data_IF_300700383385
#
_entry.id   IF_300700383385
#
_cell.length_a   1.000
_cell.length_b   1.000
_cell.length_c   1.000
_cell.angle_alpha   90.00
_cell.angle_beta   90.00
_cell.angle_gamma   90.00
#
_symmetry.space_group_name_H-M   'P 1'
#
loop_
_entity.id
_entity.type
_entity.pdbx_description
1 polymer ?
#
# COMPACT_ATOMS: atom_id res chain seq x y z
N UNK A 1 -10.45 9.10 20.86
CA UNK A 1 -9.38 9.14 20.02
C UNK A 1 -8.93 8.72 18.60
N UNK A 2 -8.71 10.15 17.74
CA UNK A 2 -8.05 9.50 16.60
C UNK A 2 -7.12 9.61 16.15
N UNK A 3 -6.16 8.77 15.90
CA UNK A 3 -4.67 8.39 15.35
C UNK A 3 -4.92 8.94 13.67
N UNK A 4 -4.45 9.92 13.90
CA UNK A 4 -4.21 10.44 11.95
C UNK A 4 -3.25 9.23 11.62
N UNK A 5 -2.58 8.37 11.95
CA UNK A 5 -1.78 7.62 11.28
C UNK A 5 -2.32 6.38 11.05
N UNK A 6 -3.13 5.87 11.80
CA UNK A 6 -3.97 4.86 11.38
C UNK A 6 -4.52 4.96 10.22
N UNK A 7 -5.32 5.95 10.23
CA UNK A 7 -6.52 6.66 8.86
C UNK A 7 -5.59 6.65 7.56
N UNK A 8 -4.91 7.37 8.11
CA UNK A 8 -3.70 7.61 6.57
C UNK A 8 -3.17 6.03 6.56
N UNK A 9 -2.90 5.35 7.16
CA UNK A 9 -2.05 3.77 6.75
C UNK A 9 -3.38 3.03 6.15
N UNK A 10 -4.26 3.01 6.49
CA UNK A 10 -5.10 2.35 5.88
C UNK A 10 -5.49 2.73 4.64
N UNK A 11 -5.60 4.35 4.39
CA UNK A 11 -6.17 4.98 3.15
C UNK A 11 -4.51 4.58 1.87
N UNK A 12 -3.62 4.39 2.54
CA UNK A 12 -2.22 4.33 1.97
C UNK A 12 -2.26 2.54 1.13
N UNK A 13 -3.12 1.69 1.84
CA UNK A 13 -2.83 0.33 1.65
C UNK A 13 -4.16 0.58 0.41
N UNK A 14 -5.09 1.03 0.88
CA UNK A 14 -6.73 0.54 0.03
C UNK A 14 -5.49 1.66 -1.52
N UNK A 15 -5.39 2.90 -1.67
CA UNK A 15 -4.73 3.34 -2.99
C UNK A 15 -3.81 2.73 -3.24
N UNK A 16 -2.61 1.76 -3.01
CA UNK A 16 -1.71 1.05 -3.27
C UNK A 16 -2.46 -0.32 -3.60
N UNK A 17 -3.39 -0.58 -3.32
CA UNK A 17 -3.67 -1.69 -4.04
C UNK A 17 -4.91 -1.66 -5.04
N UNK A 18 -5.46 -0.69 -5.40
CA UNK A 18 -6.19 -0.25 -6.04
C UNK A 18 -4.86 0.10 -7.78
N UNK A 19 -3.72 0.56 -7.48
CA UNK A 19 -3.05 1.13 -8.06
C UNK A 19 -2.39 -0.39 -8.96
N UNK A 20 -1.89 -1.09 -7.88
CA UNK A 20 -1.59 -2.76 -8.01
C UNK A 20 -2.37 -3.21 -9.06
N UNK A 21 -3.67 -3.18 -9.01
CA UNK A 21 -4.45 -3.92 -9.28
C UNK A 21 -4.86 -3.35 -11.29
N UNK A 22 -4.62 -1.92 -11.00
CA UNK A 22 -5.01 -1.43 -12.42
C UNK A 22 -3.12 -1.41 -13.28
N UNK A 23 -2.11 -1.79 -12.75
CA UNK A 23 -0.98 -2.18 -13.21
C UNK A 23 -0.61 -3.35 -13.52
N UNK A 24 -1.23 -4.57 -12.73
CA UNK A 24 -1.07 -5.83 -12.81
C UNK A 24 -2.01 -5.87 -14.33
N UNK A 25 -3.57 -5.53 -14.79
CA UNK A 25 -3.69 -5.24 -15.80
C UNK A 25 -3.42 -4.65 -17.29
N UNK A 26 -2.28 -3.68 -16.76
CA UNK A 26 -1.97 -3.00 -17.91
C UNK A 26 -0.75 -4.02 -18.32
N UNK A 27 -0.23 -4.82 -17.49
CA UNK A 27 0.60 -5.79 -17.35
C UNK A 27 0.26 -7.12 -18.76
N UNK A 28 -0.81 -7.84 -17.84
CA UNK A 28 -1.69 -8.29 -18.79
C UNK A 28 -1.90 -8.31 -19.15
N UNK A 29 -2.18 -7.16 -20.31
CA UNK A 29 -3.00 -6.75 -21.45
C UNK A 29 -1.50 -6.25 -22.22
N UNK A 30 -0.16 -6.02 -22.02
CA UNK A 30 0.72 -6.09 -22.62
C UNK A 30 1.38 -7.00 -23.13
N UNK A 31 1.31 -8.22 -22.11
CA UNK A 31 1.44 -9.98 -22.57
C UNK A 31 0.81 -10.40 -23.34
N UNK A 32 -0.50 -10.20 -23.82
CA UNK A 32 -1.55 -10.20 -25.04
C UNK A 32 -1.37 -9.75 -26.18
N UNK A 33 -0.15 -8.58 -26.55
CA UNK A 33 0.40 -8.61 -27.64
C UNK A 33 -0.43 -7.05 -28.25
N UNK A 34 -0.62 -6.00 -27.58
CA UNK A 34 -1.85 -4.99 -27.22
C UNK A 34 -0.88 -3.85 -28.00
N UNK A 35 1.06 -3.93 -27.57
CA UNK A 35 2.02 -3.16 -28.10
C UNK A 35 1.70 -1.90 -27.19
N UNK A 36 2.02 -2.26 -25.63
CA UNK A 36 1.40 -1.08 -24.78
C UNK A 36 2.75 -1.35 -24.11
N UNK A 37 3.76 -0.16 -23.78
CA UNK A 37 5.50 -0.81 -22.74
C UNK A 37 5.06 -1.11 -21.64
N UNK A 38 4.98 -2.48 -21.43
CA UNK A 38 5.07 -2.91 -19.90
C UNK A 38 6.07 -2.46 -19.15
N UNK A 39 6.85 -1.98 -19.45
CA UNK A 39 8.10 -1.94 -18.31
C UNK A 39 7.78 -0.37 -17.96
N UNK A 40 7.38 0.77 -17.96
CA UNK A 40 6.49 1.41 -17.18
C UNK A 40 5.40 0.73 -15.80
N UNK A 41 4.32 -0.05 -16.34
CA UNK A 41 3.56 -0.73 -15.22
C UNK A 41 4.65 -1.76 -14.69
N UNK A 42 5.05 -1.78 -14.71
CA UNK A 42 5.98 -3.25 -14.02
C UNK A 42 6.66 -2.30 -12.55
N UNK A 43 7.21 -0.95 -13.19
CA UNK A 43 8.15 -0.04 -12.53
C UNK A 43 7.08 0.27 -11.17
N UNK A 44 5.81 0.99 -11.98
CA UNK A 44 4.83 1.53 -10.75
C UNK A 44 3.96 0.61 -10.66
N UNK A 45 3.63 -0.98 -10.66
CA UNK A 45 3.72 -2.05 -9.60
C UNK A 45 4.42 -2.03 -8.33
N UNK A 46 5.76 -2.09 -9.02
CA UNK A 46 6.62 -1.92 -7.78
C UNK A 46 6.38 -0.92 -6.80
N UNK A 47 6.23 0.55 -7.20
CA UNK A 47 6.26 1.49 -6.92
C UNK A 47 5.11 1.22 -5.62
N UNK A 48 3.65 0.89 -6.26
CA UNK A 48 2.41 0.76 -5.75
C UNK A 48 2.68 -0.61 -4.41
N UNK A 49 3.35 -1.71 -4.70
CA UNK A 49 3.72 -2.51 -3.94
C UNK A 49 4.70 -1.95 -2.27
N UNK A 50 5.30 -1.04 -2.54
CA UNK A 50 6.49 -0.76 -1.62
C UNK A 50 5.41 0.54 -0.71
N UNK A 51 4.83 1.05 -1.50
CA UNK A 51 3.50 1.55 -1.04
C UNK A 51 2.30 1.47 0.28
N UNK A 52 2.21 -0.05 -0.46
CA UNK A 52 1.42 -0.78 0.41
C UNK A 52 2.44 -1.49 1.64
N UNK A 53 3.67 -1.73 1.10
CA UNK A 53 4.57 -2.29 2.70
C UNK A 53 4.94 -0.81 3.59
N UNK A 54 4.68 0.08 2.76
CA UNK A 54 5.29 1.36 3.81
C UNK A 54 3.96 1.60 5.11
N UNK A 55 2.56 2.51 3.90
CA UNK A 55 1.44 1.88 4.78
C UNK A 55 0.86 0.70 5.82
N UNK A 56 1.60 -0.06 5.96
CA UNK A 56 1.33 -1.42 6.32
C UNK A 56 2.32 -1.12 7.61
N UNK A 57 3.70 -0.59 7.72
CA UNK A 57 4.62 -0.19 8.59
C UNK A 57 3.65 1.23 9.54
N UNK A 58 3.03 2.19 9.17
CA UNK A 58 2.56 3.03 9.78
C UNK A 58 1.50 2.03 11.00
N UNK A 59 0.42 1.30 10.02
CA UNK A 59 -0.30 1.02 10.89
C UNK A 59 0.11 -0.18 11.82
N UNK A 60 1.27 -0.76 11.87
CA UNK A 60 1.80 -1.57 12.80
C UNK A 60 2.38 -0.89 13.52
N UNK A 61 3.00 0.44 13.51
CA UNK A 61 3.89 1.47 14.64
C UNK A 61 2.14 2.30 15.58
N UNK A 62 1.28 2.62 14.26
CA UNK A 62 0.27 2.71 15.43
C UNK A 62 -0.75 1.93 16.58
N UNK A 63 -0.53 0.96 15.99
CA UNK A 63 -0.92 -0.40 16.85
C UNK A 63 0.02 -0.37 18.18
N UNK A 64 1.73 -0.49 17.87
CA UNK A 64 2.58 -0.98 18.98
C UNK A 64 2.74 0.84 20.11
N UNK A 65 2.38 1.57 19.17
CA UNK A 65 2.09 3.05 20.14
C UNK A 65 0.57 2.62 21.42
N UNK A 66 -0.36 2.53 20.69
CA UNK A 66 -1.83 1.97 21.60
C UNK A 66 -1.73 1.31 22.35
N UNK A 67 -0.69 -0.15 22.09
CA UNK A 67 -0.35 -1.39 22.77
C UNK A 67 -0.21 -0.64 24.86
N UNK A 68 1.44 -0.29 23.72
CA UNK A 68 2.68 0.75 25.11
C UNK A 68 1.76 1.86 26.31
N UNK A 69 1.21 2.07 25.14
CA UNK A 69 0.12 3.24 26.03
C UNK A 69 -1.12 2.48 27.08
N UNK A 70 -1.72 1.41 26.32
CA UNK A 70 -2.38 0.29 27.38
C UNK A 70 -1.46 0.14 28.39
N UNK A 71 -0.51 -0.48 28.18
CA UNK A 71 0.65 -1.35 28.95
C UNK A 71 0.98 -0.46 30.17
N UNK A 72 1.20 0.53 29.97
CA UNK A 72 2.04 1.77 30.91
C UNK A 72 0.60 2.11 31.64
N UNK A 73 -0.44 2.25 31.23
CA UNK A 73 -1.49 2.31 32.21
C UNK A 73 -2.49 0.89 32.87
N UNK A 74 -2.07 -0.27 33.10
CA UNK A 74 -2.25 -1.21 34.03
C UNK A 74 -1.78 -1.31 35.39
#
# INVERSE_FOLDING_TARGET
>A
MHIPALQTGIAGINNGLDGLRRNASEIARATSGDGTDSTRALVDLRADQRQVEASVKVVKAADEMLGSLLDVRA
#
